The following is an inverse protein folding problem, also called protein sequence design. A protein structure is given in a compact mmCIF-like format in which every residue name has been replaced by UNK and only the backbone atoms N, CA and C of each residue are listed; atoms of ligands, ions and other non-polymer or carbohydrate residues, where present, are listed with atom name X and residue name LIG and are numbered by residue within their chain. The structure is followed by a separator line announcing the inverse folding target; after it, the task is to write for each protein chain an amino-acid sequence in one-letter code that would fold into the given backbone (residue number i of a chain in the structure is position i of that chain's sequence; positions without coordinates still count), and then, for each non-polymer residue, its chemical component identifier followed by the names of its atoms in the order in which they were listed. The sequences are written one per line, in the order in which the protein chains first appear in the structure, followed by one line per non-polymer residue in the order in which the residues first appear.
data_IF_374675691407
#
_entry.id   IF_374675691407
#
_cell.length_a   1.000
_cell.length_b   1.000
_cell.length_c   1.000
_cell.angle_alpha   90.00
_cell.angle_beta   90.00
_cell.angle_gamma   90.00
#
_symmetry.space_group_name_H-M   'P 1'
#
loop_
_entity.id
_entity.type
_entity.pdbx_description
1 polymer ?
#
# COMPACT_ATOMS: atom_id res chain seq x y z
N UNK A 1 -8.04 16.57 0.50
CA UNK A 1 -7.61 15.93 -0.42
C UNK A 1 -8.37 15.27 -1.79
N UNK A 2 -10.03 14.67 -1.28
CA UNK A 2 -10.83 14.18 -2.26
C UNK A 2 -11.73 15.20 -2.73
N UNK A 3 -12.17 16.52 -2.26
CA UNK A 3 -12.12 17.60 -3.43
C UNK A 3 -11.36 17.79 -4.58
N UNK A 4 -10.28 17.50 -4.50
CA UNK A 4 -9.15 17.76 -5.46
C UNK A 4 -9.30 16.77 -6.44
N UNK A 5 -9.80 15.32 -6.27
CA UNK A 5 -9.94 13.96 -7.07
C UNK A 5 -8.79 13.04 -6.25
N UNK A 6 -8.92 12.99 -5.38
CA UNK A 6 -7.71 11.91 -4.40
C UNK A 6 -9.44 10.85 -4.19
N UNK A 7 -9.13 9.65 -4.41
CA UNK A 7 -10.49 8.23 -3.73
C UNK A 7 -9.34 7.53 -3.46
N UNK A 8 -8.42 7.23 -3.10
CA UNK A 8 -8.02 6.32 -2.39
C UNK A 8 -6.71 6.97 -1.39
N UNK A 9 -6.84 6.83 -0.21
CA UNK A 9 -5.82 7.36 0.53
C UNK A 9 -4.73 6.50 1.14
N UNK A 10 -3.23 6.85 0.98
CA UNK A 10 -2.08 6.18 1.75
C UNK A 10 -1.81 7.20 3.47
N UNK A 11 -1.87 5.92 4.23
CA UNK A 11 -1.30 6.05 5.98
C UNK A 11 -0.38 5.89 6.19
N UNK A 12 0.84 6.27 6.50
CA UNK A 12 2.11 5.62 6.89
C UNK A 12 2.44 6.56 8.04
N UNK A 13 2.88 7.45 8.17
CA UNK A 13 2.89 8.38 9.79
C UNK A 13 2.51 8.15 10.53
N UNK A 14 1.28 8.12 10.54
CA UNK A 14 0.17 8.34 11.42
C UNK A 14 0.06 7.05 12.46
N UNK A 15 -0.28 5.81 11.32
CA UNK A 15 -0.60 4.48 12.33
C UNK A 15 1.30 4.08 12.87
N UNK A 16 2.07 4.65 11.87
CA UNK A 16 3.51 4.25 12.75
C UNK A 16 3.47 4.95 14.50
N UNK A 17 2.98 5.98 14.28
CA UNK A 17 2.95 6.96 15.96
C UNK A 17 1.93 5.96 16.52
N UNK A 18 0.71 5.62 16.34
CA UNK A 18 0.05 4.96 17.07
C UNK A 18 0.54 3.65 17.46
N UNK A 19 1.48 2.89 16.54
CA UNK A 19 2.27 2.02 17.80
C UNK A 19 3.34 2.43 18.43
N UNK A 20 3.56 3.58 18.53
CA UNK A 20 4.60 4.01 19.48
C UNK A 20 5.93 4.18 18.74
N UNK A 21 5.90 4.52 17.51
CA UNK A 21 7.14 5.56 16.97
C UNK A 21 7.13 6.41 16.87
N UNK A 22 8.92 7.08 17.21
CA UNK A 22 8.66 8.49 17.96
C UNK A 22 9.36 9.68 16.88
N UNK A 23 9.10 8.67 15.61
CA UNK A 23 9.68 9.47 14.47
C UNK A 23 11.22 9.79 14.38
N UNK A 24 12.05 9.52 14.96
CA UNK A 24 14.03 9.39 15.22
C UNK A 24 14.51 9.12 14.00
N UNK A 25 13.74 9.00 12.02
CA UNK A 25 14.36 8.65 11.49
C UNK A 25 15.41 7.85 11.04
N UNK A 26 15.25 6.88 12.10
CA UNK A 26 16.70 5.95 11.98
C UNK A 26 16.29 4.54 11.24
N UNK A 27 15.25 4.50 11.22
CA UNK A 27 15.19 2.89 10.73
C UNK A 27 15.89 2.36 9.95
N UNK A 28 16.60 3.05 8.90
CA UNK A 28 17.62 2.10 8.02
C UNK A 28 18.74 1.99 8.69
N UNK A 29 19.17 2.34 9.93
CA UNK A 29 20.36 1.67 10.81
C UNK A 29 19.86 0.67 11.64
N UNK A 30 18.84 0.39 11.65
CA UNK A 30 18.23 -1.33 12.40
C UNK A 30 18.73 -0.53 14.28
N UNK A 31 18.45 0.63 14.20
CA UNK A 31 18.81 1.09 15.89
C UNK A 31 17.35 1.87 16.43
N UNK A 32 16.28 1.45 16.02
CA UNK A 32 14.39 1.62 16.42
C UNK A 32 14.75 1.63 17.80
N UNK A 33 14.76 2.20 19.17
CA UNK A 33 14.63 2.40 20.06
C UNK A 33 13.49 1.65 20.75
N UNK A 34 12.42 1.87 19.86
CA UNK A 34 10.75 1.51 20.15
C UNK A 34 10.61 0.22 19.24
N UNK A 35 11.85 -0.58 18.91
CA UNK A 35 11.65 -1.51 18.48
C UNK A 35 10.60 -1.89 16.96
N UNK A 36 9.96 -0.56 16.92
CA UNK A 36 8.90 -0.58 15.68
C UNK A 36 9.73 -0.97 13.82
N UNK A 37 11.15 -0.95 13.86
CA UNK A 37 11.75 -0.80 13.02
C UNK A 37 12.71 -1.52 12.69
N UNK A 38 13.41 -2.40 13.38
CA UNK A 38 14.59 -3.06 14.03
C UNK A 38 14.36 -5.08 13.47
N UNK A 39 15.69 -5.23 13.15
CA UNK A 39 15.32 -6.55 14.03
C UNK A 39 16.65 -7.08 14.82
N UNK A 40 17.36 -5.85 15.50
CA UNK A 40 17.60 -6.29 17.12
C UNK A 40 16.86 -7.17 17.77
N UNK A 41 17.06 -8.02 18.63
CA UNK A 41 15.79 -8.84 19.51
C UNK A 41 15.75 -7.74 20.78
N UNK A 42 17.24 -7.30 21.41
CA UNK A 42 17.09 -6.19 22.75
C UNK A 42 15.79 -4.95 22.56
N UNK A 43 16.02 -4.26 20.88
CA UNK A 43 15.46 -3.34 20.45
C UNK A 43 13.89 -3.67 20.25
N UNK A 44 13.95 -4.85 19.56
CA UNK A 44 12.03 -5.55 19.49
C UNK A 44 11.77 -5.87 21.17
N UNK A 45 12.26 -6.11 21.65
CA UNK A 45 11.33 -6.08 23.23
C UNK A 45 10.74 -4.88 23.70
N UNK A 46 11.63 -3.79 22.95
CA UNK A 46 11.07 -2.79 23.42
C UNK A 46 9.67 -2.33 22.73
N UNK A 47 8.73 -3.24 21.88
CA UNK A 47 8.22 -2.64 20.98
C UNK A 47 6.78 -2.98 21.93
N UNK A 48 5.63 -2.06 22.08
CA UNK A 48 4.34 -2.06 22.88
C UNK A 48 3.10 -1.60 21.58
N UNK A 49 3.30 -1.51 20.52
CA UNK A 49 2.17 -1.64 19.37
C UNK A 49 1.16 -2.71 19.55
N UNK A 50 0.02 -2.47 19.42
CA UNK A 50 -0.78 -3.31 19.18
C UNK A 50 -1.86 -2.88 17.94
N UNK A 51 -2.16 -4.35 17.30
CA UNK A 51 -3.18 -3.83 15.94
C UNK A 51 -4.17 -3.23 16.73
N UNK A 52 -5.01 -2.96 17.99
CA UNK A 52 -6.07 -2.93 18.13
C UNK A 52 -6.33 -1.36 18.01
N UNK A 53 -4.71 -0.75 18.11
CA UNK A 53 -4.92 0.93 18.41
C UNK A 53 -4.98 1.47 17.05
N UNK A 54 -4.39 0.05 15.64
CA UNK A 54 -4.69 0.92 14.63
C UNK A 54 -6.21 0.71 13.94
N UNK A 55 -6.48 -0.25 14.41
CA UNK A 55 -7.81 -0.27 14.48
C UNK A 55 -8.94 1.03 14.62
N UNK A 56 -8.48 0.91 16.38
CA UNK A 56 -9.34 2.08 16.78
C UNK A 56 -8.93 3.54 16.14
N UNK A 57 -8.06 3.63 15.68
CA UNK A 57 -7.30 5.15 14.81
C UNK A 57 -7.65 5.49 13.89
N UNK A 58 -8.22 4.08 12.93
CA UNK A 58 -8.80 4.43 11.61
C UNK A 58 -10.82 4.43 11.67
N UNK A 59 -10.70 3.78 12.78
CA UNK A 59 -12.56 3.86 13.22
C UNK A 59 -13.33 5.22 13.26
N UNK A 60 -11.87 5.89 14.63
CA UNK A 60 -11.97 7.47 14.46
C UNK A 60 -11.80 8.19 13.59
N UNK A 61 -10.72 7.93 12.64
CA UNK A 61 -10.49 8.92 11.81
C UNK A 61 -11.92 8.37 10.68
N UNK A 62 -12.35 7.49 10.43
CA UNK A 62 -13.83 7.27 10.01
C UNK A 62 -15.26 8.03 10.32
N UNK A 63 -14.68 8.17 11.30
CA UNK A 63 -16.21 8.59 11.91
C UNK A 63 -15.89 10.12 11.33
N UNK A 64 -14.63 11.02 11.80
CA UNK A 64 -14.52 12.16 11.61
C UNK A 64 -14.81 12.74 10.31
N UNK A 65 -14.32 11.78 9.13
CA UNK A 65 -14.79 11.91 8.09
C UNK A 65 -16.15 12.16 7.60
N UNK A 66 -17.37 11.42 8.81
CA UNK A 66 -18.30 11.28 8.44
C UNK A 66 -19.26 12.77 8.75
N UNK A 67 -18.56 12.90 9.70
CA UNK A 67 -19.25 14.58 9.80
C UNK A 67 -18.86 15.28 9.90
N UNK A 68 -17.62 15.29 8.44
CA UNK A 68 -16.84 16.67 7.90
C UNK A 68 -18.10 16.29 6.77
N UNK A 69 -18.40 15.06 6.16
CA UNK A 69 -19.68 14.97 4.75
C UNK A 69 -20.76 14.90 5.17
N UNK A 70 -21.29 14.72 6.54
CA UNK A 70 -22.87 15.60 6.79
C UNK A 70 -22.66 16.63 7.03
N UNK A 71 -21.75 16.98 7.67
CA UNK A 71 -21.42 18.85 7.63
C UNK A 71 -21.57 19.83 5.62
N UNK A 72 -21.20 18.90 4.86
CA UNK A 72 -20.85 19.51 3.88
C UNK A 72 -22.19 18.96 3.00
N UNK A 73 -23.06 18.30 3.47
CA UNK A 73 -24.41 17.77 3.23
C UNK A 73 -24.34 16.17 2.23
N UNK A 74 -23.14 15.96 2.06
CA UNK A 74 -22.93 15.04 1.79
C UNK A 74 -22.83 12.97 1.97
N UNK A 75 -23.61 11.80 1.63
CA UNK A 75 -23.52 10.91 2.69
C UNK A 75 -22.59 10.02 1.43
N UNK A 76 -21.57 10.24 0.68
CA UNK A 76 -21.00 9.16 0.68
C UNK A 76 -19.13 9.84 -0.66
N UNK A 77 -18.20 9.74 -0.47
CA UNK A 77 -17.06 10.42 -0.37
C UNK A 77 -17.00 10.91 -2.14
N UNK A 78 -17.89 9.76 -2.81
CA UNK A 78 -18.08 9.99 -4.00
C UNK A 78 -18.51 11.13 -4.39
N UNK A 79 -19.17 11.33 -3.51
CA UNK A 79 -19.98 12.98 -3.82
C UNK A 79 -19.41 14.18 -3.78
N UNK A 80 -18.08 14.10 -3.14
CA UNK A 80 -17.54 15.19 -3.25
C UNK A 80 -15.86 15.19 -3.87
N UNK A 81 -16.12 14.21 -4.36
CA UNK A 81 -14.56 13.78 -5.49
C UNK A 81 -14.38 14.71 -6.17
N UNK A 82 -13.36 15.43 -6.47
CA UNK A 82 -13.19 16.43 -7.35
C UNK A 82 -13.96 17.84 -7.38
N UNK A 83 -15.07 17.92 -6.20
CA UNK A 83 -15.73 19.09 -6.11
C UNK A 83 -14.91 20.36 -5.66
N UNK A 84 -13.90 20.44 -6.28
CA UNK A 84 -13.14 21.88 -5.92
C UNK A 84 -13.65 23.42 -5.54
N UNK A 85 -14.73 23.15 -6.71
CA UNK A 85 -15.83 24.20 -6.10
C UNK A 85 -16.02 24.70 -4.85
N UNK A 86 -15.92 23.46 -3.75
CA UNK A 86 -16.45 23.55 -2.59
C UNK A 86 -15.46 24.25 -1.53
N UNK A 87 -13.62 24.18 -2.35
CA UNK A 87 -12.60 24.82 -1.72
C UNK A 87 -12.59 26.72 -1.73
N UNK A 88 -12.51 27.19 -1.00
CA UNK A 88 -12.32 28.48 -0.95
C UNK A 88 -11.12 28.83 0.01
N UNK A 89 -10.11 29.29 -1.11
CA UNK A 89 -8.88 29.47 -0.90
C UNK A 89 -8.81 30.59 0.55
N UNK A 90 -8.35 30.27 1.32
CA UNK A 90 -8.61 31.68 2.33
C UNK A 90 -7.78 33.18 2.05
N UNK A 91 -7.59 34.30 1.97
CA UNK A 91 -7.09 35.28 1.66
C UNK A 91 -6.55 35.47 2.72
N UNK A 92 -4.87 36.01 2.23
CA UNK A 92 -3.67 36.15 3.38
C UNK A 92 -3.81 38.06 2.87
N UNK A 93 -4.33 38.52 3.82
CA UNK A 93 -3.54 40.22 3.74
C UNK A 93 -2.55 40.73 4.52
N UNK A 94 -1.27 39.12 5.14
CA UNK A 94 -0.53 39.62 6.02
C UNK A 94 0.59 40.14 5.39
N UNK A 95 0.41 40.38 3.34
CA UNK A 95 1.86 40.74 3.20
C UNK A 95 3.26 39.41 2.74
N UNK A 96 2.41 38.72 3.21
CA UNK A 96 3.64 37.75 3.58
C UNK A 96 3.84 36.70 1.91
N UNK A 97 4.98 35.56 2.29
CA UNK A 97 5.18 34.62 0.94
C UNK A 97 3.59 34.13 0.18
N UNK A 98 2.77 33.75 1.28
CA UNK A 98 1.59 33.05 1.46
C UNK A 98 0.69 34.58 0.20
N UNK A 99 0.23 35.02 0.48
CA UNK A 99 -0.57 36.36 -0.17
C UNK A 99 0.13 36.32 -1.67
N UNK A 100 0.80 35.92 -1.93
CA UNK A 100 0.96 35.50 -3.69
C UNK A 100 0.82 34.54 -4.26
N UNK A 101 0.36 33.02 -3.66
CA UNK A 101 -0.29 31.94 -4.08
C UNK A 101 -1.56 31.99 -4.87
N UNK A 102 -1.39 31.16 -6.18
CA UNK A 102 -2.27 31.43 -7.02
C UNK A 102 -2.86 29.82 -6.79
N UNK A 103 -3.93 29.87 -6.29
CA UNK A 103 -4.65 28.24 -6.39
C UNK A 103 -5.45 28.03 -7.75
N UNK A 104 -6.23 29.06 -8.54
CA UNK A 104 -6.80 29.03 -9.85
C UNK A 104 -6.60 28.05 -10.30
N UNK A 105 -5.48 27.54 -10.78
CA UNK A 105 -5.30 26.49 -11.44
C UNK A 105 -5.39 25.14 -10.74
N UNK A 106 -4.95 25.12 -9.36
CA UNK A 106 -5.16 23.71 -8.88
C UNK A 106 -6.69 23.51 -8.43
N UNK A 107 -7.52 24.18 -8.21
CA UNK A 107 -9.20 24.27 -8.25
C UNK A 107 -9.56 24.84 -9.33
N UNK A 108 -9.06 24.59 -10.95
CA UNK A 108 -9.63 24.09 -11.82
C UNK A 108 -10.66 22.97 -12.24
N UNK A 109 -11.91 23.29 -12.62
CA UNK A 109 -12.86 22.53 -12.74
C UNK A 109 -13.17 22.33 -14.33
N UNK A 110 -12.89 21.08 -14.85
CA UNK A 110 -13.37 20.80 -16.29
C UNK A 110 -15.07 21.28 -16.14
N UNK A 111 -15.61 22.06 -17.61
CA UNK A 111 -16.93 21.64 -17.57
C UNK A 111 -17.30 20.69 -18.26
N UNK A 112 -18.61 20.21 -18.33
CA UNK A 112 -18.95 18.64 -18.32
C UNK A 112 -20.08 18.32 -17.11
N UNK A 113 -20.61 17.48 -17.71
CA UNK A 113 -21.78 16.73 -17.09
C UNK A 113 -20.92 15.15 -16.66
N UNK A 114 -19.54 15.41 -16.91
CA UNK A 114 -18.83 14.20 -16.18
C UNK A 114 -18.54 14.09 -14.98
N UNK A 115 -18.90 12.34 -14.64
CA UNK A 115 -19.03 11.91 -13.51
C UNK A 115 -17.07 12.07 -12.76
N UNK A 116 -16.87 12.67 -11.55
CA UNK A 116 -15.53 13.17 -10.92
C UNK A 116 -14.30 12.00 -10.76
N UNK A 117 -15.22 10.82 -9.79
CA UNK A 117 -14.62 9.74 -9.48
C UNK A 117 -14.87 8.86 -10.58
N UNK A 118 -13.84 7.92 -10.36
CA UNK A 118 -13.47 6.64 -11.36
C UNK A 118 -14.75 5.85 -11.47
N UNK A 119 -14.91 6.01 -12.51
CA UNK A 119 -16.19 4.63 -13.08
C UNK A 119 -16.05 3.52 -14.07
N UNK A 120 -14.31 3.53 -14.10
CA UNK A 120 -14.04 2.75 -15.16
C UNK A 120 -12.95 1.47 -14.76
N UNK A 121 -13.40 0.43 -14.63
CA UNK A 121 -12.44 -0.50 -14.09
C UNK A 121 -11.65 -0.89 -14.69
N UNK A 122 -10.22 -0.91 -14.15
CA UNK A 122 -9.15 -1.37 -14.54
C UNK A 122 -8.50 -2.80 -14.71
N UNK A 123 -9.04 -3.27 -15.67
CA UNK A 123 -8.05 -4.57 -15.64
C UNK A 123 -6.60 -4.46 -16.27
N UNK A 124 -6.49 -5.20 -15.04
CA UNK A 124 -4.78 -5.13 -14.94
C UNK A 124 -4.81 -7.10 -15.81
N UNK A 125 -4.01 -7.17 -16.81
CA UNK A 125 -3.97 -8.31 -17.41
C UNK A 125 -2.66 -9.03 -16.75
N UNK A 126 -2.53 -10.17 -16.01
CA UNK A 126 -1.36 -10.39 -15.59
C UNK A 126 -1.14 -12.02 -16.30
N UNK A 127 -1.77 -12.34 -17.25
CA UNK A 127 -1.27 -13.69 -17.83
C UNK A 127 0.11 -14.15 -18.29
N UNK A 128 0.90 -13.34 -18.97
CA UNK A 128 1.96 -12.83 -19.21
C UNK A 128 3.10 -13.09 -18.29
N UNK A 129 2.93 -12.87 -17.10
CA UNK A 129 3.98 -12.89 -16.00
C UNK A 129 4.59 -13.96 -15.62
N UNK A 130 5.63 -13.47 -15.42
CA UNK A 130 6.67 -14.72 -14.82
C UNK A 130 5.75 -16.04 -13.78
N UNK A 131 5.41 -14.96 -12.48
CA UNK A 131 4.85 -15.97 -11.80
C UNK A 131 4.28 -17.19 -12.06
N UNK A 132 3.41 -17.04 -13.85
CA UNK A 132 2.19 -17.60 -14.28
C UNK A 132 2.93 -19.11 -14.26
N UNK A 133 4.23 -19.07 -15.19
CA UNK A 133 5.05 -19.86 -15.30
C UNK A 133 5.65 -20.82 -13.94
N UNK A 134 5.98 -20.06 -13.29
CA UNK A 134 6.41 -20.46 -11.68
C UNK A 134 5.07 -21.48 -10.95
N UNK A 135 4.09 -20.76 -11.05
CA UNK A 135 2.73 -21.61 -10.91
C UNK A 135 2.87 -23.00 -11.18
N UNK A 136 2.60 -23.18 -12.25
CA UNK A 136 2.66 -23.95 -13.62
C UNK A 136 3.68 -25.17 -13.45
N UNK A 137 4.62 -24.30 -12.84
CA UNK A 137 6.21 -25.16 -12.93
C UNK A 137 5.62 -25.46 -11.29
N UNK A 138 5.25 -24.78 -10.28
CA UNK A 138 5.12 -25.86 -8.61
C UNK A 138 3.85 -26.10 -8.63
N UNK A 139 3.17 -26.72 -9.54
CA UNK A 139 1.64 -27.40 -9.18
C UNK A 139 2.24 -28.67 -8.37
N UNK A 140 2.88 -29.61 -8.28
CA UNK A 140 3.07 -30.85 -7.33
C UNK A 140 3.37 -30.17 -6.23
N UNK A 141 4.29 -29.59 -6.06
CA UNK A 141 4.77 -29.04 -4.98
C UNK A 141 3.33 -28.30 -4.20
N UNK A 142 2.65 -27.51 -4.94
CA UNK A 142 1.31 -26.81 -4.28
C UNK A 142 0.28 -28.25 -3.78
N UNK A 143 0.00 -28.70 -4.97
CA UNK A 143 -1.27 -29.44 -4.80
C UNK A 143 -0.61 -31.11 -3.53
N UNK A 144 0.43 -31.51 -3.96
CA UNK A 144 0.78 -33.05 -3.30
C UNK A 144 1.95 -33.12 -2.28
N UNK A 145 2.84 -31.93 -2.27
CA UNK A 145 4.00 -31.47 -1.14
C UNK A 145 5.33 -31.58 -1.88
N UNK A 146 5.58 -32.46 -2.97
CA UNK A 146 6.37 -32.71 -3.87
C UNK A 146 7.55 -32.27 -3.91
N UNK A 147 8.80 -32.13 -3.94
CA UNK A 147 9.88 -31.40 -4.39
C UNK A 147 10.17 -31.17 -5.71
N UNK A 148 9.88 -29.50 -5.94
CA UNK A 148 10.12 -29.29 -7.28
C UNK A 148 11.56 -28.30 -7.35
N UNK A 149 12.34 -28.82 -8.85
CA UNK A 149 13.59 -27.91 -8.90
C UNK A 149 13.11 -27.38 -10.41
N UNK A 150 13.10 -25.86 -10.53
CA UNK A 150 12.78 -25.13 -11.74
C UNK A 150 13.80 -24.08 -11.63
N UNK A 151 14.00 -23.95 -13.03
CA UNK A 151 15.23 -23.00 -13.95
C UNK A 151 14.59 -22.11 -14.75
N UNK A 152 14.65 -21.27 -14.04
CA UNK A 152 13.89 -19.55 -15.19
C UNK A 152 15.11 -18.68 -15.89
N UNK A 153 15.01 -18.01 -16.50
CA UNK A 153 15.61 -16.78 -16.91
C UNK A 153 14.92 -15.56 -16.63
N UNK A 154 15.14 -14.56 -15.83
CA UNK A 154 14.22 -13.72 -15.11
C UNK A 154 15.03 -12.15 -16.29
N UNK A 155 14.37 -11.14 -16.07
CA UNK A 155 14.21 -9.77 -16.37
C UNK A 155 13.90 -8.77 -15.61
N UNK A 156 14.91 -7.51 -15.85
CA UNK A 156 14.44 -6.67 -14.64
C UNK A 156 13.01 -5.73 -15.37
N UNK A 157 12.32 -6.62 -16.42
CA UNK A 157 10.59 -6.04 -16.29
C UNK A 157 10.08 -6.83 -15.41
N UNK A 158 10.39 -8.30 -15.33
CA UNK A 158 10.20 -8.99 -14.50
C UNK A 158 9.99 -8.93 -12.36
N UNK A 159 8.72 -7.66 -12.14
CA UNK A 159 8.86 -7.40 -11.49
C UNK A 159 8.13 -8.44 -10.39
N UNK A 160 8.23 -8.33 -8.64
CA UNK A 160 7.67 -8.76 -8.13
C UNK A 160 7.90 -10.63 -7.93
N UNK A 161 8.62 -10.93 -8.60
CA UNK A 161 8.45 -12.44 -9.39
C UNK A 161 8.51 -13.43 -7.77
N UNK A 162 7.92 -14.06 -7.92
CA UNK A 162 7.29 -15.17 -6.61
C UNK A 162 6.35 -14.40 -5.51
N UNK A 163 6.12 -13.61 -6.01
CA UNK A 163 5.00 -13.08 -4.84
C UNK A 163 3.72 -13.63 -4.87
N UNK A 164 3.36 -14.17 -6.55
CA UNK A 164 2.11 -14.65 -6.89
C UNK A 164 2.06 -16.08 -6.18
N UNK A 165 2.94 -17.01 -6.74
CA UNK A 165 3.28 -18.26 -6.32
C UNK A 165 3.28 -18.03 -4.45
N UNK A 166 4.02 -17.27 -3.85
CA UNK A 166 3.78 -17.31 -2.67
C UNK A 166 2.32 -17.07 -1.94
N UNK A 167 1.84 -16.45 -2.79
CA UNK A 167 0.25 -16.01 -2.19
C UNK A 167 -0.65 -17.18 -2.53
N UNK A 168 -0.49 -18.15 -3.62
CA UNK A 168 -1.28 -19.30 -3.08
C UNK A 168 -0.94 -20.33 -2.32
N UNK A 169 0.58 -20.53 -1.83
CA UNK A 169 0.69 -21.13 -0.87
C UNK A 169 0.32 -20.61 0.29
N UNK A 170 0.73 -19.46 0.87
CA UNK A 170 -0.45 -18.63 1.83
C UNK A 170 -2.03 -18.82 2.12
N UNK A 171 -2.48 -18.86 0.96
CA UNK A 171 -4.02 -19.20 0.91
C UNK A 171 -3.90 -20.85 1.01
N UNK A 172 -3.50 -21.54 0.52
CA UNK A 172 -3.75 -22.99 0.85
C UNK A 172 -3.06 -23.38 2.28
N UNK A 173 -2.14 -22.54 3.13
CA UNK A 173 -1.57 -23.48 3.80
C UNK A 173 -1.12 -22.93 4.92
N UNK A 174 -1.84 -21.58 4.88
CA UNK A 174 -1.95 -20.51 5.77
C UNK A 174 -0.17 -20.07 6.26
N UNK A 175 -0.25 -19.81 7.52
CA UNK A 175 1.12 -19.64 8.39
C UNK A 175 1.94 -20.70 8.32
N UNK A 176 1.56 -21.90 8.12
CA UNK A 176 2.02 -23.09 7.87
C UNK A 176 3.31 -23.02 6.92
N UNK A 177 3.15 -22.59 5.76
CA UNK A 177 3.91 -22.97 4.51
C UNK A 177 4.03 -24.26 4.27
N UNK A 178 4.86 -24.52 3.43
CA UNK A 178 5.33 -25.49 2.83
C UNK A 178 6.76 -26.02 3.23
N UNK A 179 7.00 -27.55 3.70
CA UNK A 179 8.45 -27.76 4.09
C UNK A 179 9.39 -27.19 3.58
N UNK A 180 10.67 -26.80 3.99
CA UNK A 180 11.82 -26.31 3.38
C UNK A 180 12.15 -27.09 2.31
N UNK A 181 12.61 -26.03 1.68
CA UNK A 181 13.05 -26.91 0.55
C UNK A 181 11.85 -27.74 -0.85
N UNK A 182 10.79 -27.36 -0.43
CA UNK A 182 9.88 -27.89 -0.97
C UNK A 182 9.67 -27.29 -2.97
N UNK A 183 9.69 -26.06 -3.08
CA UNK A 183 9.94 -25.04 -4.13
C UNK A 183 11.33 -25.05 -4.36
N UNK A 184 12.20 -25.43 -5.35
CA UNK A 184 13.68 -24.92 -5.46
C UNK A 184 13.66 -23.74 -6.82
N UNK A 185 13.85 -22.48 -6.88
CA UNK A 185 13.68 -21.73 -8.20
C UNK A 185 15.27 -21.21 -8.44
N UNK A 186 15.73 -21.50 -9.58
CA UNK A 186 17.24 -20.98 -9.85
C UNK A 186 16.65 -20.01 -10.73
N UNK A 187 16.83 -18.73 -10.48
CA UNK A 187 16.74 -17.84 -11.77
C UNK A 187 18.45 -17.13 -12.18
N UNK A 188 18.36 -17.15 -13.61
CA UNK A 188 19.65 -16.64 -14.44
C UNK A 188 19.32 -15.40 -14.97
N UNK A 189 19.54 -14.41 -14.58
CA UNK A 189 19.67 -12.82 -15.16
C UNK A 189 19.67 -11.55 -14.61
N UNK A 190 18.70 -10.65 -14.60
CA UNK A 190 18.74 -9.25 -13.96
C UNK A 190 17.47 -9.21 -13.40
N UNK A 191 16.72 -9.33 -12.15
CA UNK A 191 15.59 -9.36 -11.63
C UNK A 191 14.93 -7.84 -11.33
N UNK A 192 13.76 -7.66 -11.60
CA UNK A 192 13.13 -6.29 -11.40
C UNK A 192 13.16 -6.10 -10.08
N UNK A 193 12.35 -4.92 -10.18
CA UNK A 193 11.73 -4.42 -8.64
C UNK A 193 11.43 -5.48 -7.52
N UNK A 194 11.08 -5.45 -6.33
CA UNK A 194 10.93 -6.30 -5.29
C UNK A 194 10.70 -7.86 -5.78
N UNK A 195 11.82 -8.09 -6.44
CA UNK A 195 12.10 -9.42 -6.49
C UNK A 195 12.24 -10.53 -5.42
N UNK A 196 11.30 -11.35 -4.93
CA UNK A 196 11.46 -12.12 -3.67
C UNK A 196 10.86 -11.23 -2.69
N UNK A 197 9.83 -10.34 -2.76
CA UNK A 197 8.85 -9.89 -1.86
C UNK A 197 7.82 -10.43 -1.50
N UNK A 198 7.53 -10.68 -0.20
CA UNK A 198 6.46 -11.62 0.28
C UNK A 198 7.22 -13.25 0.25
N UNK A 199 8.09 -13.61 -0.09
CA UNK A 199 8.21 -15.27 -0.39
C UNK A 199 7.80 -15.72 1.32
N UNK A 200 7.16 -16.90 1.31
CA UNK A 200 6.77 -17.41 2.45
C UNK A 200 7.63 -18.93 2.33
#
# INVERSE_FOLDING_TARGET
MALLGAEEFSFGTAPLIVLGCVMMRKCNLNTCPMGVATQDPKLRAHFRGRYEYVVNYFTFLAQEVREYLALMGARTLNEIVGHTELIIPRHDESGTKTATLDFRRLLFKEQGDTTLYHTKEQKHDLSDVLDQQLIRGAQRAIADGEEVNLDFAIKNTDRAAGAMLSGLIAEKYAGAGLPDKTINVKFKGSAGQSFGAFLT
#
